data_IF_786599256003
#
_entry.id   IF_786599256003
#
_cell.length_a   1.000
_cell.length_b   1.000
_cell.length_c   1.000
_cell.angle_alpha   90.00
_cell.angle_beta   90.00
_cell.angle_gamma   90.00
#
_symmetry.space_group_name_H-M   'P 1'
#
loop_
_entity.id
_entity.type
_entity.pdbx_description
1 polymer ?
#
# COMPACT_ATOMS: atom_id res chain seq x y z
N UNK A 1 -4.20 26.83 -3.78
CA UNK A 1 -4.54 25.86 -2.76
C UNK A 1 -4.34 24.15 -4.07
N UNK A 2 -3.20 23.54 -4.78
CA UNK A 2 -3.55 22.57 -5.85
C UNK A 2 -3.97 21.41 -5.54
N UNK A 3 -4.78 21.10 -5.42
CA UNK A 3 -5.08 19.73 -5.28
C UNK A 3 -4.45 18.98 -6.02
N UNK A 4 -3.10 18.15 -5.45
CA UNK A 4 -2.52 17.02 -6.60
C UNK A 4 -3.34 15.51 -6.60
N UNK A 5 -4.01 15.35 -7.86
CA UNK A 5 -4.21 14.29 -8.15
C UNK A 5 -3.38 12.74 -8.42
N UNK A 6 -2.14 13.08 -7.55
CA UNK A 6 -1.10 12.16 -7.76
C UNK A 6 -1.52 11.05 -6.80
N UNK A 7 -2.36 9.68 -6.62
CA UNK A 7 -2.43 8.82 -5.48
C UNK A 7 -1.27 8.27 -5.41
N UNK A 8 -0.53 8.48 -6.04
CA UNK A 8 1.16 7.74 -5.79
C UNK A 8 2.08 9.43 -6.25
N UNK A 9 2.99 9.80 -5.52
CA UNK A 9 3.88 10.50 -5.88
C UNK A 9 5.67 9.86 -5.76
N UNK A 10 6.36 9.90 -6.37
CA UNK A 10 7.93 9.53 -6.25
C UNK A 10 8.70 10.68 -5.99
N UNK A 11 9.42 10.72 -5.14
CA UNK A 11 10.35 11.58 -4.57
C UNK A 11 11.66 10.69 -4.86
N UNK A 12 12.96 11.24 -5.49
CA UNK A 12 13.82 10.74 -5.67
C UNK A 12 15.13 10.73 -4.27
N UNK A 13 15.33 9.66 -3.57
CA UNK A 13 16.76 9.88 -2.89
C UNK A 13 17.87 9.85 -3.15
N UNK A 14 18.12 9.24 -4.03
CA UNK A 14 19.59 8.52 -4.74
C UNK A 14 19.25 8.17 -5.97
N UNK A 15 20.55 7.73 -6.50
CA UNK A 15 20.31 7.33 -8.19
C UNK A 15 19.69 5.42 -7.85
N UNK A 16 19.39 4.62 -6.71
CA UNK A 16 18.83 3.50 -6.69
C UNK A 16 17.66 3.78 -5.70
N UNK A 17 17.52 4.70 -4.91
CA UNK A 17 16.57 4.63 -4.24
C UNK A 17 15.27 6.04 -3.91
N UNK A 18 14.38 5.83 -3.81
CA UNK A 18 13.31 6.74 -3.67
C UNK A 18 12.27 6.96 -2.80
N UNK A 19 11.35 7.70 -2.43
CA UNK A 19 10.47 7.33 -1.52
C UNK A 19 8.85 7.10 -2.14
N UNK A 20 8.41 6.50 -2.06
CA UNK A 20 6.71 6.45 -2.81
C UNK A 20 5.61 6.87 -1.85
N UNK A 21 5.20 8.29 -1.95
CA UNK A 21 3.97 8.52 -1.14
C UNK A 21 2.96 8.43 -2.14
N UNK A 22 1.99 7.27 -1.06
CA UNK A 22 0.96 6.73 -1.76
C UNK A 22 -0.25 7.55 -0.10
N UNK A 23 -1.45 7.43 -1.26
CA UNK A 23 -2.67 8.30 -0.21
C UNK A 23 -3.88 7.56 -0.79
N UNK A 24 -4.90 6.87 -0.03
CA UNK A 24 -5.82 6.54 -0.67
C UNK A 24 -7.25 6.98 0.01
N UNK A 25 -8.52 6.96 0.03
CA UNK A 25 -9.78 7.42 0.83
C UNK A 25 -10.01 6.38 1.73
N UNK A 26 -9.57 5.24 2.01
CA UNK A 26 -10.01 4.21 2.96
C UNK A 26 -8.61 3.26 2.73
N UNK A 27 -8.59 2.83 4.28
CA UNK A 27 -7.26 1.75 4.68
C UNK A 27 -7.33 0.57 4.08
N UNK A 28 -8.90 -0.03 3.09
CA UNK A 28 -8.46 -0.87 2.17
C UNK A 28 -7.81 -0.73 1.07
N UNK A 29 -8.30 0.59 0.02
CA UNK A 29 -8.10 0.91 -0.64
C UNK A 29 -6.33 1.17 -0.66
N UNK A 30 -5.79 1.84 0.30
CA UNK A 30 -4.68 2.18 0.60
C UNK A 30 -3.77 0.54 0.21
N UNK A 31 -4.20 -0.18 1.33
CA UNK A 31 -3.66 -1.70 1.57
C UNK A 31 -3.64 -2.02 -0.28
N UNK A 32 -4.47 -2.11 -1.00
CA UNK A 32 -4.27 -2.75 -2.34
C UNK A 32 -3.31 -1.80 -3.15
N UNK A 33 -3.23 -0.57 -3.06
CA UNK A 33 -2.38 0.02 -3.67
C UNK A 33 -0.36 -0.41 -2.92
N UNK A 34 -0.33 -0.43 -1.86
CA UNK A 34 0.52 -0.77 -1.24
C UNK A 34 0.91 -2.22 -1.83
N UNK A 35 0.25 -3.25 -2.16
CA UNK A 35 0.11 -4.59 -2.11
C UNK A 35 0.65 -4.61 -3.77
N UNK A 36 -0.05 -3.40 -4.64
CA UNK A 36 0.18 -3.41 -6.08
C UNK A 36 2.24 -3.18 -6.57
N UNK A 37 2.55 -2.61 -5.61
CA UNK A 37 4.43 -1.95 -6.32
C UNK A 37 4.98 -3.34 -6.06
N UNK A 38 4.61 -4.73 -5.69
CA UNK A 38 5.41 -5.52 -6.02
C UNK A 38 6.83 -5.61 -4.79
N UNK A 39 6.75 -5.18 -4.00
CA UNK A 39 7.90 -4.76 -3.34
C UNK A 39 7.68 -5.21 -1.80
N UNK A 40 8.69 -6.00 -1.08
CA UNK A 40 8.74 -6.14 0.13
C UNK A 40 8.56 -4.83 0.93
N UNK A 41 7.84 -4.66 2.07
CA UNK A 41 7.42 -3.29 2.78
C UNK A 41 7.57 -4.11 4.46
N UNK A 42 7.57 -2.96 5.40
CA UNK A 42 7.30 -3.29 6.53
C UNK A 42 6.37 -2.28 7.23
N UNK A 43 5.28 -2.37 8.04
CA UNK A 43 4.97 -1.16 9.14
C UNK A 43 5.52 -0.87 9.99
N UNK A 44 6.01 0.66 9.83
CA UNK A 44 6.85 1.38 11.08
C UNK A 44 5.90 2.23 11.64
N UNK A 45 4.76 2.98 11.56
CA UNK A 45 4.14 4.21 11.86
C UNK A 45 3.00 4.26 11.06
N UNK A 46 2.20 2.77 11.02
CA UNK A 46 0.92 3.22 10.18
C UNK A 46 -0.41 3.18 11.32
N UNK A 47 -1.60 2.99 10.92
CA UNK A 47 -2.72 3.61 11.81
C UNK A 47 -3.28 2.19 11.88
N UNK A 48 -3.68 1.04 12.94
CA UNK A 48 -4.51 0.06 13.13
C UNK A 48 -4.95 -1.20 12.16
N UNK A 49 -5.71 0.66 11.42
CA UNK A 49 -6.47 -0.45 10.49
C UNK A 49 -6.01 -0.68 9.24
N UNK A 50 -5.20 -0.04 8.71
CA UNK A 50 -3.77 -0.19 7.80
C UNK A 50 -3.53 -1.86 8.03
N UNK A 51 -3.30 -2.25 8.97
CA UNK A 51 -2.83 -3.55 9.68
C UNK A 51 -4.00 -4.40 9.33
N UNK A 52 -5.09 -4.04 9.75
CA UNK A 52 -6.11 -5.14 9.57
C UNK A 52 -6.82 -4.90 8.34
N UNK A 53 -6.47 -4.15 7.59
CA UNK A 53 -6.83 -3.80 6.14
C UNK A 53 -6.10 -5.11 5.10
N UNK A 54 -4.19 -4.63 5.44
CA UNK A 54 -3.46 -5.56 4.86
C UNK A 54 -4.03 -7.70 5.20
N UNK A 55 -4.17 -7.28 6.67
CA UNK A 55 -4.33 -8.93 6.65
C UNK A 55 -5.94 -9.56 5.93
N UNK A 56 -6.67 -8.72 6.07
CA UNK A 56 -7.97 -8.76 5.73
C UNK A 56 -7.35 -9.15 3.86
N UNK A 57 -6.71 -8.46 3.48
CA UNK A 57 -6.32 -8.46 1.84
C UNK A 57 -5.51 -9.93 1.59
N UNK A 58 -4.20 -10.34 2.74
CA UNK A 58 -4.01 -11.50 2.61
C UNK A 58 -4.55 -12.82 2.81
N UNK A 59 -5.33 -12.53 3.73
CA UNK A 59 -6.55 -13.80 3.66
C UNK A 59 -7.04 -14.23 2.65
N UNK A 60 -8.03 -13.04 1.74
CA UNK A 60 -8.87 -13.42 0.96
C UNK A 60 -8.04 -13.64 -0.36
N UNK A 61 -6.32 -13.12 -0.77
CA UNK A 61 -5.96 -14.33 -1.99
C UNK A 61 -5.21 -15.55 -1.29
N UNK A 62 -5.10 -15.86 -0.25
CA UNK A 62 -4.84 -17.09 0.29
C UNK A 62 -6.08 -18.50 0.14
N UNK A 63 -7.39 -17.51 0.54
CA UNK A 63 -8.14 -18.32 0.28
C UNK A 63 -8.42 -18.40 -1.40
N UNK A 64 -8.32 -17.65 -2.58
CA UNK A 64 -8.55 -18.01 -3.41
C UNK A 64 -7.61 -19.22 -3.98
N UNK A 65 -6.59 -19.48 -3.53
CA UNK A 65 -5.97 -20.52 -3.78
C UNK A 65 -6.23 -21.69 -3.29
N UNK A 66 -6.47 -21.57 -2.47
CA UNK A 66 -6.95 -22.86 -0.98
C UNK A 66 -8.33 -23.69 -1.50
N UNK A 67 -9.15 -23.29 -2.75
CA UNK A 67 -10.48 -23.56 -2.94
C UNK A 67 -10.23 -24.09 -4.68
N UNK A 68 -8.69 -24.14 -4.89
CA UNK A 68 -8.49 -24.74 -6.10
C UNK A 68 -8.21 -26.24 -5.86
#
# INVERSE_FOLDING_TARGET
MGISLAEALIEPVDDDSCLLHLGADNPRDLAWMITSVDADFSLTNAPPELADALRAHAARCLNAVRKA
#
